data_IF_935994506919
#
_entry.id   IF_935994506919
#
_cell.length_a   1.000
_cell.length_b   1.000
_cell.length_c   1.000
_cell.angle_alpha   90.00
_cell.angle_beta   90.00
_cell.angle_gamma   90.00
#
_symmetry.space_group_name_H-M   'P 1'
#
loop_
_entity.id
_entity.type
_entity.pdbx_description
1 polymer ?
#
# COMPACT_ATOMS: atom_id res chain seq x y z
N UNK A 1 -21.29 -7.18 10.89
CA UNK A 1 -19.87 -7.36 10.69
C UNK A 1 -19.04 -6.13 9.71
N UNK A 2 -19.88 -5.85 8.89
CA UNK A 2 -19.50 -4.82 7.52
C UNK A 2 -19.09 -3.72 8.05
N UNK A 3 -19.91 -2.71 8.69
CA UNK A 3 -19.99 -1.18 9.35
C UNK A 3 -18.49 -1.47 9.92
N UNK A 4 -18.21 -2.25 11.38
CA UNK A 4 -17.06 -2.21 11.75
C UNK A 4 -15.99 -2.67 11.24
N UNK A 5 -16.04 -3.37 10.72
CA UNK A 5 -14.44 -3.77 9.40
C UNK A 5 -14.32 -2.45 8.19
N UNK A 6 -15.45 -2.38 7.56
CA UNK A 6 -15.18 -0.01 7.61
C UNK A 6 -14.84 0.86 7.66
N UNK A 7 -14.84 0.76 9.44
CA UNK A 7 -14.91 1.89 10.48
C UNK A 7 -13.42 1.70 10.49
N UNK A 8 -12.70 0.63 10.60
CA UNK A 8 -11.72 0.36 11.37
C UNK A 8 -10.68 0.56 10.07
N UNK A 9 -11.18 0.10 8.93
CA UNK A 9 -10.29 0.27 7.37
C UNK A 9 -10.06 2.04 7.20
N UNK A 10 -11.15 3.05 7.47
CA UNK A 10 -11.13 3.98 7.58
C UNK A 10 -10.42 4.68 8.63
N UNK A 11 -10.87 4.48 9.89
CA UNK A 11 -9.50 4.90 10.97
C UNK A 11 -7.97 4.33 11.06
N UNK A 12 -7.63 3.38 10.11
CA UNK A 12 -6.85 3.20 9.77
C UNK A 12 -5.55 3.64 8.53
N UNK A 13 -6.45 4.32 7.43
CA UNK A 13 -6.31 5.01 6.42
C UNK A 13 -6.12 6.56 6.74
N UNK A 14 -6.69 7.25 7.78
CA UNK A 14 -6.85 8.19 8.70
C UNK A 14 -5.60 8.51 9.13
N UNK A 15 -5.37 7.34 10.62
CA UNK A 15 -4.60 7.26 11.39
C UNK A 15 -3.10 7.33 10.53
N UNK A 16 -2.54 6.21 9.70
CA UNK A 16 -1.60 6.19 8.94
C UNK A 16 -1.48 7.38 7.82
N UNK A 17 -2.01 8.23 7.29
CA UNK A 17 -1.68 9.21 6.38
C UNK A 17 -1.59 10.27 7.61
N UNK A 18 -1.69 10.32 8.93
CA UNK A 18 -1.61 11.79 10.25
C UNK A 18 -0.58 11.29 10.23
N UNK A 19 0.20 9.74 10.69
CA UNK A 19 1.26 9.27 10.84
C UNK A 19 2.61 9.86 10.20
N UNK A 20 2.21 9.52 9.14
CA UNK A 20 3.13 9.53 7.64
C UNK A 20 3.43 11.13 7.78
N UNK A 21 2.69 11.76 7.72
CA UNK A 21 2.43 13.25 7.95
C UNK A 21 3.54 14.21 8.64
N UNK A 22 3.22 13.48 9.72
CA UNK A 22 3.66 14.15 11.05
C UNK A 22 5.26 13.63 10.83
N UNK A 23 5.56 12.17 10.46
CA UNK A 23 6.81 12.23 10.99
C UNK A 23 7.74 12.37 9.43
N UNK A 24 7.16 12.79 8.40
CA UNK A 24 7.35 13.59 7.14
C UNK A 24 7.72 15.04 7.57
N UNK A 25 7.16 15.79 8.37
CA UNK A 25 7.09 16.97 8.93
C UNK A 25 8.29 17.42 10.27
N UNK A 26 8.48 16.19 10.82
CA UNK A 26 9.57 16.20 11.59
C UNK A 26 10.60 15.85 11.17
N UNK A 27 10.78 15.49 9.81
CA UNK A 27 12.68 15.21 9.99
C UNK A 27 12.57 16.49 8.87
N UNK A 28 11.67 17.58 8.31
CA UNK A 28 11.68 18.22 8.26
C UNK A 28 12.27 19.41 8.63
N UNK A 29 11.30 19.38 10.15
CA UNK A 29 11.88 20.04 11.22
C UNK A 29 13.08 19.84 12.28
N UNK A 30 13.72 18.98 11.98
CA UNK A 30 14.87 18.42 12.65
C UNK A 30 16.15 19.25 12.09
N UNK A 31 16.32 19.64 10.42
CA UNK A 31 16.70 20.13 9.68
C UNK A 31 17.05 21.60 10.06
N UNK A 32 15.76 22.14 10.85
CA UNK A 32 15.85 23.66 11.13
C UNK A 32 15.23 23.88 12.41
N UNK A 33 16.08 24.18 13.23
CA UNK A 33 15.36 24.58 14.78
C UNK A 33 15.04 25.89 14.64
N UNK A 34 14.08 25.80 15.32
CA UNK A 34 13.26 27.54 16.16
C UNK A 34 12.05 28.29 15.11
N UNK A 35 11.37 27.56 14.28
CA UNK A 35 10.43 28.86 14.10
C UNK A 35 9.16 27.54 13.74
N UNK A 36 8.40 27.16 15.23
CA UNK A 36 7.46 26.58 14.71
C UNK A 36 5.88 26.61 14.86
N UNK A 37 5.53 28.16 14.60
CA UNK A 37 4.01 28.44 14.73
C UNK A 37 3.79 29.09 13.67
N UNK A 38 4.81 29.54 12.87
CA UNK A 38 4.78 30.43 11.60
C UNK A 38 4.80 29.45 10.52
N UNK A 39 4.98 28.03 10.37
CA UNK A 39 5.31 27.20 8.96
C UNK A 39 4.00 26.63 8.54
N UNK A 40 3.25 25.86 9.17
CA UNK A 40 1.93 25.80 8.87
C UNK A 40 1.13 26.52 8.32
N UNK A 41 0.80 28.15 8.60
CA UNK A 41 0.25 28.91 7.43
C UNK A 41 1.10 29.17 6.20
N UNK A 42 2.78 29.49 6.27
CA UNK A 42 3.25 29.46 5.28
C UNK A 42 3.39 27.86 4.21
N UNK A 43 3.58 26.93 5.06
CA UNK A 43 3.09 25.68 4.13
C UNK A 43 1.86 25.44 3.60
N UNK A 44 0.83 26.10 4.24
CA UNK A 44 -0.61 26.39 3.07
C UNK A 44 -0.92 27.25 2.37
N UNK A 45 0.35 28.07 2.75
CA UNK A 45 0.26 29.17 1.49
C UNK A 45 0.55 28.70 0.29
N UNK A 46 2.28 28.76 0.81
CA UNK A 46 2.93 27.72 -0.56
C UNK A 46 2.37 26.62 -1.59
N UNK A 47 1.35 25.54 -0.81
CA UNK A 47 0.55 25.10 -0.94
C UNK A 47 -0.59 25.02 -2.45
N UNK A 48 -1.19 26.15 -1.90
CA UNK A 48 -2.17 27.01 -2.43
C UNK A 48 -1.65 27.82 -3.26
N UNK A 49 -0.14 28.60 -3.57
CA UNK A 49 0.40 29.80 -4.81
C UNK A 49 1.63 29.53 -5.21
N UNK A 50 2.07 28.31 -4.76
CA UNK A 50 2.92 27.75 -5.58
C UNK A 50 2.61 26.89 -7.15
N UNK A 51 2.59 27.07 -8.48
CA UNK A 51 2.69 25.85 -9.04
C UNK A 51 3.74 25.34 -9.09
N UNK A 52 3.80 24.23 -8.72
CA UNK A 52 5.14 23.37 -8.72
C UNK A 52 5.72 22.88 -10.32
N UNK A 53 6.55 23.95 -10.12
CA UNK A 53 7.18 23.88 -11.78
C UNK A 53 8.43 22.66 -11.43
N UNK A 54 8.72 22.07 -12.94
CA UNK A 54 9.52 20.87 -13.15
C UNK A 54 10.86 21.31 -12.40
N UNK A 55 10.91 22.54 -12.68
CA UNK A 55 12.11 23.20 -12.29
C UNK A 55 12.69 23.05 -11.01
N UNK A 56 11.49 23.53 -9.87
CA UNK A 56 12.08 23.08 -8.45
C UNK A 56 12.59 21.69 -8.38
N UNK A 57 12.53 20.62 -9.05
CA UNK A 57 12.49 19.57 -9.04
C UNK A 57 14.12 19.59 -9.11
N UNK A 58 15.06 19.76 -8.17
CA UNK A 58 16.82 19.19 -8.54
C UNK A 58 16.99 17.64 -7.85
N UNK A 59 16.86 17.07 -8.86
CA UNK A 59 17.61 15.83 -8.75
C UNK A 59 19.28 15.92 -8.75
N UNK A 60 19.70 16.23 -7.20
CA UNK A 60 21.11 16.80 -6.75
C UNK A 60 22.00 15.44 -6.75
N UNK A 61 20.92 14.16 -6.05
CA UNK A 61 21.71 12.96 -5.53
C UNK A 61 21.28 11.85 -6.58
N UNK A 62 22.35 11.15 -7.01
CA UNK A 62 21.97 9.63 -8.13
C UNK A 62 21.47 8.81 -7.03
N UNK A 63 20.10 7.91 -7.20
CA UNK A 63 19.59 7.59 -6.97
C UNK A 63 20.49 6.27 -5.80
N UNK A 64 19.88 5.75 -5.08
CA UNK A 64 20.66 4.60 -4.26
C UNK A 64 19.77 3.78 -4.69
N UNK A 65 20.74 2.60 -4.74
CA UNK A 65 20.70 1.12 -4.81
C UNK A 65 19.07 0.63 -4.39
N UNK A 66 18.72 1.59 -2.95
CA UNK A 66 17.41 0.96 -2.70
C UNK A 66 16.11 1.55 -3.67
N UNK A 67 16.87 2.65 -3.91
CA UNK A 67 15.73 3.17 -4.84
C UNK A 67 15.45 2.69 -5.78
N UNK A 68 16.59 2.15 -6.47
CA UNK A 68 16.76 1.42 -7.70
C UNK A 68 16.22 0.10 -7.74
N UNK A 69 15.96 -0.64 -6.83
CA UNK A 69 15.53 -1.70 -6.53
C UNK A 69 13.56 -1.64 -6.48
N UNK A 70 13.32 -0.56 -5.18
CA UNK A 70 12.33 -0.40 -4.88
C UNK A 70 11.16 0.29 -5.24
N UNK A 71 11.63 1.15 -6.14
CA UNK A 71 10.85 2.12 -7.20
C UNK A 71 10.41 1.22 -8.18
N UNK A 72 11.02 0.17 -9.05
CA UNK A 72 10.36 -0.41 -10.21
C UNK A 72 9.49 -1.66 -9.30
N UNK A 73 9.91 -2.00 -8.43
CA UNK A 73 8.91 -3.16 -7.96
C UNK A 73 7.48 -2.19 -7.05
N UNK A 74 7.58 -1.48 -6.62
CA UNK A 74 6.28 -0.27 -6.11
C UNK A 74 5.32 0.02 -7.41
N UNK A 75 6.29 0.16 -8.28
CA UNK A 75 5.28 0.48 -9.63
C UNK A 75 4.63 -0.86 -10.43
N UNK A 76 5.50 -1.72 -10.97
CA UNK A 76 4.89 -3.11 -10.83
C UNK A 76 4.18 -3.57 -9.52
N UNK A 77 4.02 -3.66 -8.57
CA UNK A 77 3.14 -4.02 -7.58
C UNK A 77 1.80 -3.11 -7.58
N UNK A 78 1.97 -1.80 -8.25
CA UNK A 78 0.97 -0.82 -8.12
C UNK A 78 0.19 -1.48 -9.39
N UNK A 79 0.65 -1.50 -10.55
CA UNK A 79 0.27 -1.87 -11.96
C UNK A 79 -0.57 -3.54 -12.07
N UNK A 80 0.04 -4.22 -11.30
CA UNK A 80 -0.83 -5.63 -10.77
C UNK A 80 -1.89 -5.31 -10.00
N UNK A 81 -2.01 -4.66 -9.42
CA UNK A 81 -3.11 -3.94 -8.36
C UNK A 81 -4.22 -3.56 -8.92
N UNK A 82 -3.96 -2.42 -10.01
CA UNK A 82 -4.90 -1.76 -10.76
C UNK A 82 -5.21 -2.77 -11.74
N UNK A 83 -4.50 -3.44 -12.15
CA UNK A 83 -5.30 -4.62 -13.15
C UNK A 83 -6.01 -5.57 -12.53
N UNK A 84 -5.98 -5.94 -11.55
CA UNK A 84 -6.44 -7.18 -10.81
C UNK A 84 -7.92 -6.28 -10.28
N UNK A 85 -8.11 -5.33 -10.01
CA UNK A 85 -9.36 -4.08 -9.63
C UNK A 85 -9.82 -3.85 -10.66
N UNK A 86 -9.57 -3.54 -11.82
CA UNK A 86 -10.20 -3.39 -12.82
C UNK A 86 -10.88 -4.74 -13.41
N UNK A 87 -9.98 -5.61 -13.46
CA UNK A 87 -10.98 -7.15 -13.80
C UNK A 87 -12.02 -7.33 -13.05
N UNK A 88 -11.51 -7.42 -11.89
CA UNK A 88 -13.12 -7.78 -10.68
C UNK A 88 -13.87 -6.64 -10.84
N UNK A 89 -13.86 -5.17 -11.13
CA UNK A 89 -14.77 -4.31 -11.07
C UNK A 89 -15.52 -4.79 -12.50
N UNK A 90 -14.68 -5.29 -13.69
CA UNK A 90 -15.63 -5.59 -14.81
C UNK A 90 -16.30 -7.14 -14.83
N UNK A 91 -15.92 -7.57 -13.87
CA UNK A 91 -17.10 -9.03 -13.31
C UNK A 91 -18.68 -8.68 -13.28
N UNK A 92 -19.27 -9.92 -13.57
CA UNK A 92 -20.76 -9.98 -13.44
C UNK A 92 -20.69 -10.38 -11.63
N UNK A 93 -21.20 -9.85 -10.93
CA UNK A 93 -21.42 -9.99 -9.38
C UNK A 93 -21.75 -11.72 -9.28
N UNK A 94 -20.92 -11.87 -8.10
CA UNK A 94 -21.05 -13.32 -7.48
C UNK A 94 -20.58 -14.39 -8.65
N UNK A 95 -19.42 -13.85 -9.72
CA UNK A 95 -18.55 -15.03 -10.55
C UNK A 95 -17.15 -15.64 -9.93
N UNK A 96 -17.10 -16.70 -10.28
CA UNK A 96 -15.25 -16.86 -10.22
C UNK A 96 -14.75 -16.59 -10.88
N UNK A 97 -13.69 -15.86 -10.15
CA UNK A 97 -12.68 -15.00 -11.40
C UNK A 97 -11.65 -16.27 -12.59
N UNK A 98 -11.58 -15.67 -13.44
CA UNK A 98 -10.78 -17.14 -14.39
C UNK A 98 -9.85 -16.51 -14.99
N UNK A 99 -9.51 -15.05 -14.73
CA UNK A 99 -7.79 -14.52 -15.26
C UNK A 99 -6.95 -15.16 -14.79
N UNK A 100 -5.70 -15.20 -15.86
CA UNK A 100 -4.41 -16.25 -15.28
C UNK A 100 -3.95 -15.73 -13.88
N UNK A 101 -3.91 -14.63 -13.48
CA UNK A 101 -3.29 -14.00 -12.30
C UNK A 101 -4.32 -14.85 -11.37
N UNK A 102 -5.33 -15.01 -11.02
CA UNK A 102 -6.28 -15.58 -10.21
C UNK A 102 -6.68 -17.60 -10.16
N UNK A 103 -5.87 -17.90 -11.17
CA UNK A 103 -5.80 -19.07 -11.36
C UNK A 103 -5.12 -19.88 -10.65
N UNK A 104 -4.05 -19.36 -9.86
CA UNK A 104 -3.40 -20.20 -8.81
C UNK A 104 -3.13 -19.22 -6.97
N UNK A 105 -4.29 -18.06 -7.16
CA UNK A 105 -4.34 -17.45 -6.04
C UNK A 105 -5.31 -16.75 -6.10
N UNK A 106 -5.81 -16.48 -5.26
CA UNK A 106 -7.44 -16.41 -4.74
C UNK A 106 -7.85 -14.78 -4.87
N UNK A 107 -6.81 -13.98 -3.81
CA UNK A 107 -6.52 -12.63 -3.94
C UNK A 107 -5.51 -11.92 -4.31
N UNK A 108 -4.98 -12.32 -5.57
CA UNK A 108 -3.25 -11.99 -6.15
C UNK A 108 -3.83 -10.12 -6.02
N UNK A 109 -4.72 -9.59 -5.78
CA UNK A 109 -4.26 -7.96 -5.55
C UNK A 109 -4.16 -7.40 -4.20
N UNK A 110 -4.27 -8.61 -3.24
CA UNK A 110 -3.69 -8.43 -1.97
C UNK A 110 -2.30 -8.78 -1.06
N UNK A 111 -1.57 -9.77 -2.59
CA UNK A 111 -0.15 -9.82 -2.79
C UNK A 111 0.09 -8.25 -2.98
N UNK A 112 -0.20 -8.22 -3.83
CA UNK A 112 0.15 -6.62 -4.36
C UNK A 112 0.10 -5.19 -3.63
N UNK A 113 -0.71 -5.83 -2.80
CA UNK A 113 -0.98 -4.31 -1.63
C UNK A 113 0.06 -4.53 -0.76
N UNK A 114 0.30 -5.87 -0.12
CA UNK A 114 1.65 -5.92 0.83
C UNK A 114 2.48 -5.68 -0.14
N UNK A 115 3.16 -5.80 -1.66
CA UNK A 115 4.15 -5.50 -1.93
C UNK A 115 4.78 -3.78 -2.08
N UNK A 116 3.62 -3.56 -2.29
CA UNK A 116 3.43 -1.76 -2.17
C UNK A 116 3.99 -1.46 -1.07
N UNK A 117 3.67 -1.85 0.11
CA UNK A 117 3.40 -1.13 1.49
C UNK A 117 5.05 -1.61 1.74
N UNK A 118 5.64 -3.00 1.73
CA UNK A 118 6.90 -2.97 1.52
C UNK A 118 7.92 -2.49 1.55
N UNK A 119 7.63 -2.18 -0.41
CA UNK A 119 8.54 -1.14 -1.36
C UNK A 119 8.72 -0.02 -0.74
N UNK A 120 7.56 0.68 -0.18
CA UNK A 120 7.38 2.17 0.72
C UNK A 120 8.28 2.07 1.76
N UNK A 121 7.93 1.11 2.54
CA UNK A 121 8.78 0.65 4.04
C UNK A 121 10.55 0.92 3.80
N UNK A 122 10.19 0.33 2.90
CA UNK A 122 12.15 0.51 2.53
C UNK A 122 12.33 1.69 1.61
N UNK A 123 11.85 2.27 1.10
CA UNK A 123 12.05 3.79 0.25
C UNK A 123 11.71 4.94 1.20
N UNK A 124 10.78 4.70 1.68
CA UNK A 124 10.82 5.82 2.96
C UNK A 124 11.67 5.78 4.10
N UNK A 125 12.85 4.64 4.32
CA UNK A 125 13.53 4.44 5.52
C UNK A 125 14.71 5.26 5.73
N UNK A 126 15.03 6.20 6.83
CA UNK A 126 15.52 7.42 7.38
C UNK A 126 16.71 6.45 7.14
N UNK A 127 18.15 8.21 7.05
CA UNK A 127 19.29 7.88 7.10
C UNK A 127 20.10 6.87 8.09
N UNK A 128 20.75 5.70 7.55
CA UNK A 128 21.33 4.88 8.82
C UNK A 128 20.07 3.92 9.60
N UNK A 129 18.66 3.47 8.49
CA UNK A 129 18.25 2.50 9.26
C UNK A 129 17.49 2.13 7.56
N UNK A 130 16.90 0.34 8.21
CA UNK A 130 16.93 0.18 6.67
C UNK A 130 15.18 -0.03 6.25
N UNK A 131 14.32 0.26 7.41
CA UNK A 131 12.80 0.18 7.64
C UNK A 131 12.23 1.68 7.52
N UNK A 132 11.39 2.08 7.30
CA UNK A 132 10.39 2.87 8.01
C UNK A 132 9.64 2.48 8.99
N UNK A 133 9.72 2.71 10.28
CA UNK A 133 9.09 2.06 11.31
C UNK A 133 7.47 2.38 11.21
N UNK A 134 7.43 2.83 10.90
CA UNK A 134 5.93 3.49 10.49
C UNK A 134 5.27 2.80 9.53
N UNK A 135 5.67 3.03 8.88
CA UNK A 135 5.19 2.15 7.06
C UNK A 135 5.69 0.58 7.38
N UNK A 136 6.45 -0.11 8.24
CA UNK A 136 6.70 -1.21 8.39
C UNK A 136 5.15 -1.47 8.93
N UNK A 137 5.11 -1.06 10.48
CA UNK A 137 3.93 -1.18 11.07
C UNK A 137 2.38 -1.75 10.56
N UNK A 138 2.28 -0.39 9.46
CA UNK A 138 1.37 -0.37 8.27
C UNK A 138 1.43 -1.62 7.26
N UNK A 139 2.44 -1.98 6.96
CA UNK A 139 2.44 -3.16 6.59
C UNK A 139 2.28 -4.41 6.91
N UNK A 140 2.07 -4.90 8.78
CA UNK A 140 2.24 -5.76 9.28
C UNK A 140 0.38 -5.17 9.33
N UNK A 141 0.31 -4.62 9.77
CA UNK A 141 -1.45 -4.85 10.30
C UNK A 141 -2.15 -5.01 8.40
N UNK A 142 -1.61 -4.35 7.28
CA UNK A 142 -2.42 -4.72 6.07
C UNK A 142 -2.24 -6.39 5.84
N UNK A 143 -0.78 -7.20 6.06
CA UNK A 143 -1.00 -8.14 5.97
C UNK A 143 -1.54 -9.02 6.38
N UNK A 144 -2.02 -9.05 7.92
CA UNK A 144 -2.66 -9.48 8.37
C UNK A 144 -4.07 -9.33 8.12
N UNK A 145 -4.83 -8.23 7.81
CA UNK A 145 -5.98 -8.03 7.29
C UNK A 145 -6.28 -8.38 6.53
N UNK A 146 -5.61 -8.36 5.11
CA UNK A 146 -5.70 -8.77 3.84
C UNK A 146 -5.63 -10.96 4.01
N UNK A 147 -4.77 -11.15 4.74
CA UNK A 147 -4.77 -12.74 4.96
C UNK A 147 -5.68 -13.28 5.35
N UNK A 148 -6.79 -12.63 6.26
CA UNK A 148 -8.34 -12.95 6.81
C UNK A 148 -8.90 -12.71 5.84
N UNK A 149 -8.88 -11.68 5.16
CA UNK A 149 -10.12 -11.47 4.58
C UNK A 149 -9.65 -12.57 2.81
N UNK A 150 -8.50 -13.07 3.02
CA UNK A 150 -8.60 -13.63 1.61
C UNK A 150 -9.00 -15.11 2.14
N UNK A 151 -8.67 -15.44 3.39
CA UNK A 151 -9.16 -17.01 3.96
C UNK A 151 -10.36 -16.85 3.92
N UNK A 152 -11.38 -15.80 4.15
CA UNK A 152 -13.17 -15.79 3.96
C UNK A 152 -13.42 -15.68 2.61
N UNK A 153 -12.54 -14.72 1.55
CA UNK A 153 -13.03 -15.48 0.27
C UNK A 153 -12.79 -16.39 -0.58
N UNK A 154 -11.97 -16.95 0.02
CA UNK A 154 -12.02 -18.45 -0.45
C UNK A 154 -12.92 -19.66 -0.34
N UNK A 155 -12.78 -19.08 1.26
CA UNK A 155 -13.95 -20.20 2.32
C UNK A 155 -15.52 -20.02 1.32
N UNK A 156 -15.36 -18.58 0.86
CA UNK A 156 -16.75 -18.48 0.03
C UNK A 156 -17.27 -19.07 -1.28
N UNK A 157 -15.85 -18.75 -1.81
CA UNK A 157 -16.10 -19.65 -3.07
C UNK A 157 -15.78 -21.19 -2.92
N UNK A 158 -15.25 -21.37 -2.18
CA UNK A 158 -15.62 -22.88 -1.56
C UNK A 158 -17.07 -23.22 -1.53
N UNK A 159 -17.72 -22.58 -0.96
CA UNK A 159 -18.95 -22.66 -0.38
C UNK A 159 -19.95 -22.47 -1.40
N UNK A 160 -19.71 -21.73 -2.75
CA UNK A 160 -20.51 -20.98 -3.63
C UNK A 160 -20.70 -22.12 -4.86
N UNK A 161 -18.97 -22.30 -5.41
CA UNK A 161 -18.69 -23.08 -7.03
C UNK A 161 -18.18 -24.39 -6.26
N UNK A 162 -18.21 -25.13 -4.73
CA UNK A 162 -17.58 -26.23 -4.92
C UNK A 162 -15.86 -25.70 -4.14
N UNK A 163 -15.65 -26.86 -3.68
CA UNK A 163 -14.24 -27.41 -2.67
C UNK A 163 -13.39 -27.36 -4.04
N UNK A 164 -13.44 -27.79 -5.56
CA UNK A 164 -12.50 -28.48 -6.24
C UNK A 164 -12.35 -27.12 -7.48
N UNK A 165 -13.26 -25.91 -7.28
CA UNK A 165 -12.55 -24.89 -7.64
C UNK A 165 -11.46 -24.02 -7.45
N UNK A 166 -11.84 -24.33 -6.15
CA UNK A 166 -10.76 -23.04 -5.54
C UNK A 166 -9.32 -24.16 -4.36
N UNK A 167 -9.61 -25.46 -5.04
CA UNK A 167 -8.52 -26.06 -3.74
C UNK A 167 -7.26 -26.10 -4.19
N UNK A 168 -6.64 -26.41 -5.56
CA UNK A 168 -5.67 -25.68 -5.58
C UNK A 168 -4.96 -24.12 -5.28
N UNK A 169 -5.60 -23.36 -5.78
CA UNK A 169 -5.37 -22.18 -5.48
C UNK A 169 -4.72 -21.57 -3.78
N UNK A 170 -3.69 -20.78 -4.02
CA UNK A 170 -3.64 -20.10 -2.68
C UNK A 170 -4.35 -19.04 -2.25
N UNK A 171 -4.49 -18.81 -1.04
CA UNK A 171 -5.21 -17.55 -0.81
C UNK A 171 -4.56 -16.36 -0.67
N UNK A 172 -3.46 -16.14 -0.64
CA UNK A 172 -2.92 -14.89 -0.84
C UNK A 172 -1.16 -14.74 -1.32
N UNK A 173 -0.50 -15.40 -0.81
CA UNK A 173 1.03 -16.35 -0.90
C UNK A 173 1.37 -17.28 -1.45
N UNK A 174 2.01 -17.62 -3.01
CA UNK A 174 1.79 -18.95 -3.49
C UNK A 174 2.64 -19.44 -2.74
N UNK A 175 2.85 -20.81 -2.35
CA UNK A 175 4.06 -21.80 -1.45
C UNK A 175 3.72 -21.60 -0.10
N UNK A 176 3.07 -20.31 0.04
CA UNK A 176 2.92 -20.85 1.99
C UNK A 176 1.87 -20.34 2.71
N UNK A 177 1.08 -19.28 1.99
CA UNK A 177 -0.60 -19.40 2.62
C UNK A 177 -1.63 -18.86 1.21
#
# INVERSE_FOLDING_TARGET
MWFVHWLLGLAFYLAATVAIWIEGTGMCLRTRSKRYALTIFTLLETLMTHKLTLDDVQVTTAPTLRTFLCLPLFLIASGVQHDCHHYLSSLKKYTLPTHPMFQRIVCPHYTAECVIYLSLALLAAPSGEMVNKTLLSCFTFVTVNLGVTAVISKRWYEQKFGLDAVKERWNMIPGLF
#
